data_IF_383372022073
#
_entry.id   IF_383372022073
#
_cell.length_a   1.000
_cell.length_b   1.000
_cell.length_c   1.000
_cell.angle_alpha   90.00
_cell.angle_beta   90.00
_cell.angle_gamma   90.00
#
_symmetry.space_group_name_H-M   'P 1'
#
loop_
_entity.id
_entity.type
_entity.pdbx_description
1 polymer ?
#
# COMPACT_ATOMS: atom_id res chain seq x y z
N UNK A 1 -27.83 1.91 -15.53
CA UNK A 1 -28.82 2.95 -15.00
C UNK A 1 -27.76 3.84 -14.48
N UNK A 2 -27.50 5.58 -14.52
CA UNK A 2 -26.35 6.32 -14.33
C UNK A 2 -25.90 6.10 -12.61
N UNK A 3 -26.68 5.32 -11.90
CA UNK A 3 -26.43 5.07 -10.46
C UNK A 3 -25.50 3.68 -10.67
N UNK A 4 -25.46 2.88 -11.57
CA UNK A 4 -24.84 1.37 -11.91
C UNK A 4 -23.11 1.82 -12.33
N UNK A 5 -23.42 2.88 -12.95
CA UNK A 5 -21.77 3.70 -13.74
C UNK A 5 -20.98 4.49 -12.68
N UNK A 6 -21.36 4.95 -11.63
CA UNK A 6 -20.94 5.39 -10.45
C UNK A 6 -20.23 4.18 -9.49
N UNK A 7 -20.54 3.18 -9.41
CA UNK A 7 -20.06 1.84 -9.08
C UNK A 7 -19.03 1.60 -9.28
N UNK A 8 -18.41 1.71 -10.46
CA UNK A 8 -17.68 1.41 -11.32
C UNK A 8 -16.18 2.26 -10.59
N UNK A 9 -15.94 3.39 -10.25
CA UNK A 9 -15.40 4.08 -9.74
C UNK A 9 -15.25 4.53 -8.12
N UNK A 10 -14.90 2.68 -7.75
CA UNK A 10 -15.62 2.97 -6.15
C UNK A 10 -13.75 2.47 -5.75
N UNK A 11 -13.19 3.62 -5.47
CA UNK A 11 -11.77 3.09 -4.64
C UNK A 11 -12.05 2.24 -3.40
N UNK A 12 -11.48 1.40 -2.98
CA UNK A 12 -11.62 0.67 -1.89
C UNK A 12 -10.50 0.74 -0.88
N UNK A 13 -9.20 1.32 -0.81
CA UNK A 13 -8.22 1.50 -0.57
C UNK A 13 -7.44 2.33 -1.00
N UNK A 14 -6.90 4.07 -0.50
CA UNK A 14 -5.53 4.27 -0.60
C UNK A 14 -4.63 4.69 -0.49
N UNK A 15 -3.66 4.56 -0.58
CA UNK A 15 -2.65 4.74 0.59
C UNK A 15 -1.57 5.21 -0.10
N UNK A 16 -0.76 6.40 0.41
CA UNK A 16 0.04 7.68 -0.48
C UNK A 16 1.64 7.97 0.46
N UNK A 17 1.97 7.50 0.10
CA UNK A 17 3.86 8.47 0.75
C UNK A 17 4.02 6.98 1.98
N UNK A 18 3.37 5.55 1.88
CA UNK A 18 3.94 4.58 3.25
C UNK A 18 5.38 5.04 2.82
N UNK A 19 5.59 4.80 4.19
CA UNK A 19 7.05 4.22 4.67
C UNK A 19 6.97 3.02 6.09
N UNK A 20 7.61 2.03 5.55
CA UNK A 20 7.15 1.20 6.29
C UNK A 20 8.98 0.05 6.92
N UNK A 21 8.87 -0.65 7.56
CA UNK A 21 9.59 -1.25 8.11
C UNK A 21 9.81 -2.00 9.85
N UNK A 22 10.80 -2.38 9.84
CA UNK A 22 10.82 -2.65 11.52
C UNK A 22 11.87 -2.49 12.41
N UNK A 23 12.04 -2.40 13.61
CA UNK A 23 12.96 -2.61 14.60
C UNK A 23 12.23 -1.47 15.70
N UNK A 24 12.98 -0.61 16.33
CA UNK A 24 12.37 0.51 17.27
C UNK A 24 12.21 1.68 16.07
N UNK A 25 11.22 2.49 16.30
CA UNK A 25 11.08 4.30 16.03
C UNK A 25 12.04 4.99 16.42
N UNK A 26 12.20 5.75 15.35
CA UNK A 26 13.30 6.84 16.14
C UNK A 26 12.24 8.29 16.27
N UNK A 27 12.69 9.36 16.78
CA UNK A 27 12.54 10.57 16.92
C UNK A 27 11.26 10.86 16.46
N UNK A 28 11.09 10.48 15.45
CA UNK A 28 10.24 11.27 13.94
C UNK A 28 9.04 9.98 13.91
N UNK A 29 9.01 8.93 14.95
CA UNK A 29 8.07 8.19 14.21
C UNK A 29 8.57 6.91 13.52
N UNK A 30 9.40 7.10 12.50
CA UNK A 30 9.65 6.38 11.64
C UNK A 30 10.88 4.96 11.95
N UNK A 31 10.22 3.65 11.30
CA UNK A 31 11.20 2.95 11.74
C UNK A 31 12.70 2.67 11.46
N UNK A 32 13.26 2.57 12.26
CA UNK A 32 15.12 2.45 11.99
C UNK A 32 15.34 0.97 10.97
N UNK A 33 14.47 0.54 10.57
CA UNK A 33 15.15 -0.45 9.56
C UNK A 33 13.60 -0.29 8.44
N UNK A 34 13.88 0.74 7.48
CA UNK A 34 13.18 0.63 6.18
C UNK A 34 13.25 -0.24 5.47
N UNK A 35 12.03 -0.53 4.80
CA UNK A 35 12.05 -1.80 3.89
C UNK A 35 10.96 -0.86 2.26
N UNK A 36 9.83 -0.08 3.00
CA UNK A 36 9.05 0.68 1.90
C UNK A 36 9.08 2.04 2.27
N UNK A 37 9.86 2.82 1.41
CA UNK A 37 9.57 4.10 1.09
C UNK A 37 8.83 5.03 0.07
N UNK A 38 7.70 5.49 0.43
CA UNK A 38 7.31 6.56 -0.41
C UNK A 38 6.22 5.99 -1.25
N UNK A 39 5.79 4.66 -1.00
CA UNK A 39 5.01 3.79 -2.00
C UNK A 39 3.41 4.41 -1.74
N UNK A 40 2.96 4.45 -2.53
CA UNK A 40 1.63 4.90 -3.26
C UNK A 40 0.82 3.45 -3.76
N UNK A 41 -0.34 3.42 -3.23
CA UNK A 41 -1.08 2.21 -4.05
C UNK A 41 -2.55 2.61 -3.60
N UNK A 42 -3.60 2.14 -4.78
CA UNK A 42 -4.57 2.32 -5.12
C UNK A 42 -5.71 0.91 -5.16
N UNK A 43 -6.25 0.61 -4.37
CA UNK A 43 -7.32 -0.63 -5.04
C UNK A 43 -8.61 -0.34 -5.08
N UNK A 44 -9.15 -0.59 -5.95
CA UNK A 44 -10.84 -0.79 -6.35
C UNK A 44 -11.41 -1.31 -6.36
N UNK A 45 -12.38 -1.49 -5.71
CA UNK A 45 -13.40 -2.35 -5.26
C UNK A 45 -14.03 -3.80 -6.57
N UNK A 46 -13.70 -4.85 -5.93
CA UNK A 46 -13.52 -5.71 -7.37
C UNK A 46 -12.46 -6.13 -7.52
N UNK A 47 -11.54 -5.48 -7.49
CA UNK A 47 -10.14 -5.58 -8.08
C UNK A 47 -9.10 -6.87 -7.44
N UNK A 48 -8.45 -7.41 -8.02
CA UNK A 48 -7.52 -8.91 -7.60
C UNK A 48 -6.25 -7.95 -7.93
N UNK A 49 -5.69 -7.86 -6.64
CA UNK A 49 -3.83 -7.94 -7.01
C UNK A 49 -2.66 -8.93 -6.60
N UNK A 50 -1.63 -8.87 -7.38
CA UNK A 50 -0.92 -9.97 -7.03
C UNK A 50 0.27 -8.89 -6.68
N UNK A 51 1.15 -9.42 -5.61
CA UNK A 51 2.26 -8.54 -5.16
C UNK A 51 3.78 -9.38 -5.53
N UNK A 52 3.91 -9.50 -6.30
CA UNK A 52 5.46 -9.97 -7.03
C UNK A 52 7.05 -8.95 -6.85
N UNK A 53 7.64 -10.10 -6.45
CA UNK A 53 9.49 -9.20 -6.55
C UNK A 53 10.26 -10.19 -6.06
N UNK A 54 11.70 -10.59 -6.48
CA UNK A 54 12.68 -11.03 -5.28
C UNK A 54 12.84 -11.19 -3.66
N UNK A 55 12.95 -12.34 -3.54
CA UNK A 55 13.31 -12.46 -1.98
C UNK A 55 13.98 -11.60 -1.18
N UNK A 56 13.13 -10.76 -0.32
CA UNK A 56 13.44 -9.28 0.91
C UNK A 56 13.34 -8.38 -0.03
N UNK A 57 12.34 -8.27 -1.05
CA UNK A 57 11.67 -6.89 -1.26
C UNK A 57 10.73 -6.40 -0.69
N UNK A 58 10.25 -7.10 0.33
CA UNK A 58 9.34 -6.12 1.36
C UNK A 58 7.89 -6.62 0.70
N UNK A 59 7.70 -7.31 0.11
CA UNK A 59 6.37 -7.75 -0.33
C UNK A 59 5.71 -8.38 1.25
N UNK A 60 6.24 -8.79 1.98
CA UNK A 60 5.43 -9.51 3.01
C UNK A 60 5.33 -8.19 4.24
N UNK A 61 6.19 -6.81 3.92
CA UNK A 61 5.76 -5.76 4.51
C UNK A 61 4.60 -4.65 4.11
N UNK A 62 4.44 -5.09 2.59
CA UNK A 62 3.33 -4.32 2.10
C UNK A 62 1.99 -5.01 2.52
#
# INVERSE_FOLDING_TARGET
>A
SPASEVAKDSTLLTITGLTAGYGKKNLQGMPMIRVLEDIDLTIRRGQAIGVIGESGSGKSTL
#
